data_IF_781412471890
#
_entry.id   IF_781412471890
#
_cell.length_a   1.000
_cell.length_b   1.000
_cell.length_c   1.000
_cell.angle_alpha   90.00
_cell.angle_beta   90.00
_cell.angle_gamma   90.00
#
_symmetry.space_group_name_H-M   'P 1'
#
loop_
_entity.id
_entity.type
_entity.pdbx_description
1 polymer ?
#
# COMPACT_ATOMS: atom_id res chain seq x y z
N UNK A 1 -16.77 0.99 -5.26
CA UNK A 1 -16.49 0.03 -4.00
C UNK A 1 -14.72 0.26 -4.61
N UNK A 2 -13.83 0.43 -3.51
CA UNK A 2 -12.49 0.92 -3.59
C UNK A 2 -11.77 -0.24 -3.63
N UNK A 3 -10.91 -0.49 -5.10
CA UNK A 3 -10.92 -1.69 -5.52
C UNK A 3 -9.04 -1.57 -4.89
N UNK A 4 -8.98 -1.88 -4.07
CA UNK A 4 -7.71 -2.14 -3.14
C UNK A 4 -6.80 -3.46 -4.47
N UNK A 5 -6.00 -2.62 -4.85
CA UNK A 5 -5.19 -2.72 -5.88
C UNK A 5 -4.12 -3.72 -5.44
N UNK A 6 -3.82 -5.43 -5.66
CA UNK A 6 -3.64 -6.73 -5.45
C UNK A 6 -2.10 -6.79 -5.60
N UNK A 7 -1.24 -5.93 -6.08
CA UNK A 7 -0.14 -6.22 -6.42
C UNK A 7 1.12 -4.90 -6.25
N UNK A 8 2.29 -5.13 -6.08
CA UNK A 8 3.23 -4.53 -6.02
C UNK A 8 3.34 -3.73 -7.41
N UNK A 9 3.40 -2.50 -7.62
CA UNK A 9 3.84 -1.60 -8.15
C UNK A 9 5.14 -1.65 -9.19
N UNK A 10 5.98 -2.17 -8.36
CA UNK A 10 7.28 -2.72 -8.84
C UNK A 10 7.86 -4.01 -9.66
N UNK A 11 7.40 -5.17 -8.20
CA UNK A 11 8.05 -5.98 -9.05
C UNK A 11 6.93 -7.29 -9.33
N UNK A 12 5.61 -6.80 -9.59
CA UNK A 12 4.05 -7.43 -9.50
C UNK A 12 3.99 -8.51 -8.56
N UNK A 13 4.25 -8.55 -7.41
CA UNK A 13 4.26 -9.37 -6.32
C UNK A 13 2.55 -9.36 -5.99
N UNK A 14 1.69 -10.54 -5.71
CA UNK A 14 0.77 -10.37 -5.04
C UNK A 14 0.54 -9.95 -3.54
N UNK A 15 -0.47 -9.15 -3.10
CA UNK A 15 -0.31 -8.04 -2.08
C UNK A 15 -1.59 -8.21 -1.32
N UNK A 16 -1.95 -9.31 -0.65
CA UNK A 16 -3.28 -9.46 0.29
C UNK A 16 -3.75 -8.64 1.11
N UNK A 17 -4.80 -8.87 1.47
CA UNK A 17 -5.44 -7.45 2.52
C UNK A 17 -4.86 -7.11 3.96
N UNK A 18 -4.00 -8.31 4.39
CA UNK A 18 -3.79 -8.50 5.65
C UNK A 18 -2.05 -7.96 5.60
N UNK A 19 -1.51 -7.73 4.01
CA UNK A 19 0.19 -8.09 4.30
C UNK A 19 0.33 -6.75 4.25
N UNK A 20 1.64 -6.37 4.52
CA UNK A 20 2.92 -5.67 4.94
C UNK A 20 2.75 -4.92 3.49
N UNK A 21 2.36 -3.69 2.85
CA UNK A 21 2.36 -2.65 1.83
C UNK A 21 2.61 -1.57 2.32
N UNK A 22 3.07 -0.90 1.45
CA UNK A 22 3.31 0.80 1.15
C UNK A 22 2.74 1.49 0.06
N UNK A 23 1.86 2.90 0.56
CA UNK A 23 1.03 3.17 -0.27
C UNK A 23 1.35 4.54 -0.42
N UNK A 24 1.36 5.31 -1.06
CA UNK A 24 1.15 6.84 -1.47
C UNK A 24 -0.31 7.48 -1.66
N UNK A 25 -0.25 8.70 -1.48
CA UNK A 25 -1.18 9.61 -1.80
C UNK A 25 -2.27 9.48 -2.76
N UNK A 26 -1.65 9.03 -3.88
CA UNK A 26 -2.39 8.73 -5.48
C UNK A 26 -1.81 6.62 -5.54
N UNK A 27 -2.51 6.32 -4.32
CA UNK A 27 -2.72 5.04 -4.23
C UNK A 27 -1.67 3.90 -5.22
N UNK A 28 -0.49 4.02 -5.46
CA UNK A 28 0.64 2.90 -5.59
C UNK A 28 1.18 2.33 -4.50
N UNK A 29 0.89 1.01 -4.99
CA UNK A 29 0.95 0.69 -4.24
C UNK A 29 2.75 -0.55 -4.02
N UNK A 30 3.49 -0.67 -2.48
CA UNK A 30 4.66 -1.51 -3.17
C UNK A 30 4.53 -2.39 -1.74
N UNK A 31 5.29 -3.60 -2.29
CA UNK A 31 5.83 -4.55 -1.07
C UNK A 31 6.88 -4.18 0.28
N UNK A 32 6.59 -4.83 1.57
CA UNK A 32 7.76 -4.65 2.22
C UNK A 32 8.85 -4.87 1.69
N UNK A 33 9.14 -5.65 1.01
CA UNK A 33 10.53 -5.94 0.26
C UNK A 33 11.20 -5.00 -0.70
N UNK A 34 10.63 -4.00 -1.34
CA UNK A 34 10.20 -2.69 -2.05
C UNK A 34 10.97 -1.64 -1.84
N UNK A 35 10.17 -1.88 -0.67
CA UNK A 35 9.85 -0.44 0.29
C UNK A 35 11.18 0.12 0.42
N UNK A 36 12.94 -0.77 0.82
CA UNK A 36 13.87 -0.19 1.13
C UNK A 36 14.81 0.70 0.08
N UNK A 37 14.35 -0.24 -0.87
CA UNK A 37 15.11 0.38 -2.32
C UNK A 37 14.31 1.51 -2.71
N UNK A 38 13.33 2.02 -2.28
CA UNK A 38 11.97 3.14 -2.53
C UNK A 38 12.13 4.22 -1.85
N UNK A 39 12.94 4.92 -1.63
CA UNK A 39 13.00 6.45 -0.16
C UNK A 39 11.59 6.86 -0.67
N UNK A 40 11.06 7.12 -1.75
CA UNK A 40 9.19 8.18 -2.67
C UNK A 40 9.10 7.24 -3.55
N UNK A 41 7.98 7.36 -3.49
CA UNK A 41 7.32 6.63 -4.54
C UNK A 41 8.00 6.94 -5.89
N UNK A 42 8.24 6.17 -6.92
CA UNK A 42 8.73 6.39 -8.06
C UNK A 42 7.65 7.01 -9.05
N UNK A 43 6.59 6.67 -8.99
CA UNK A 43 5.53 7.15 -10.15
C UNK A 43 5.06 8.62 -9.80
N UNK A 44 4.53 8.62 -8.61
CA UNK A 44 4.32 10.09 -7.75
C UNK A 44 5.44 11.25 -7.36
N UNK A 45 6.53 10.34 -6.72
CA UNK A 45 7.64 11.72 -6.12
C UNK A 45 7.06 11.58 -4.64
N UNK A 46 6.04 11.11 -4.64
CA UNK A 46 5.29 11.71 -2.86
C UNK A 46 5.62 10.68 -1.74
N UNK A 47 5.45 11.05 -0.26
CA UNK A 47 6.16 9.99 0.74
C UNK A 47 5.38 8.51 0.38
N UNK A 48 6.10 7.47 0.65
CA UNK A 48 5.16 5.97 0.74
C UNK A 48 4.98 5.69 2.67
N UNK A 49 3.71 5.60 2.75
CA UNK A 49 3.16 5.22 4.34
C UNK A 49 3.11 4.21 4.48
N UNK A 50 2.65 3.15 5.52
CA UNK A 50 2.25 1.77 5.16
C UNK A 50 1.19 1.85 4.87
N UNK A 51 0.62 1.07 4.39
CA UNK A 51 -0.83 0.56 3.40
C UNK A 51 -1.52 0.28 4.87
N UNK A 52 -2.43 0.89 4.90
CA UNK A 52 -3.67 1.07 5.83
C UNK A 52 -4.36 -0.70 6.06
N UNK A 53 -4.05 -1.50 6.70
CA UNK A 53 -4.49 -2.87 6.81
C UNK A 53 -6.11 -2.33 7.58
N UNK A 54 -6.94 -2.88 6.75
CA UNK A 54 -8.24 -3.35 6.87
C UNK A 54 -7.93 -4.09 8.56
N UNK A 55 -8.44 -3.12 9.48
CA UNK A 55 -8.68 -3.88 10.88
C UNK A 55 -9.68 -4.40 11.30
N UNK A 56 -9.51 -5.71 11.44
CA UNK A 56 -10.94 -6.32 12.10
C UNK A 56 -11.20 -5.71 13.16
N UNK A 57 -11.79 -4.44 12.98
CA UNK A 57 -12.32 -4.04 14.80
C UNK A 57 -13.24 -3.32 13.76
N UNK A 58 -14.77 -3.14 15.05
CA UNK A 58 -15.99 -2.94 14.51
C UNK A 58 -16.27 -1.22 14.29
N UNK A 59 -17.27 -0.79 13.65
CA UNK A 59 -17.55 0.31 13.34
C UNK A 59 -17.71 1.31 14.47
N UNK A 60 -16.91 2.59 14.34
CA UNK A 60 -17.28 3.73 15.18
C UNK A 60 -16.78 4.91 14.53
N UNK A 61 -16.76 5.79 14.06
CA UNK A 61 -18.14 6.78 14.50
C UNK A 61 -17.84 8.25 13.47
N UNK A 62 -19.28 8.27 13.22
CA UNK A 62 -19.26 10.32 12.68
C UNK A 62 -20.95 10.08 11.92
#
# INVERSE_FOLDING_TARGET
>A
MLEMKPACQRCQVELGHTDSAWICSYECTYCAECKPSLPVCPNCKGELTPRPRRALAPTSDG
#
